data_IF_560113668286
#
_entry.id   IF_560113668286
#
_cell.length_a   1.000
_cell.length_b   1.000
_cell.length_c   1.000
_cell.angle_alpha   90.00
_cell.angle_beta   90.00
_cell.angle_gamma   90.00
#
_symmetry.space_group_name_H-M   'P 1'
#
loop_
_entity.id
_entity.type
_entity.pdbx_description
1 polymer ?
#
# COMPACT_ATOMS: atom_id res chain seq x y z
N UNK A 1 -45.73 51.49 -45.41
CA UNK A 1 -44.92 50.01 -45.34
C UNK A 1 -43.81 50.25 -44.36
N UNK A 2 -43.96 48.61 -43.92
CA UNK A 2 -44.26 48.69 -42.53
C UNK A 2 -42.85 48.18 -41.80
N UNK A 3 -42.83 48.48 -40.11
CA UNK A 3 -42.31 48.23 -39.27
C UNK A 3 -41.99 46.86 -39.15
N UNK A 4 -40.37 46.96 -38.55
CA UNK A 4 -39.81 45.58 -37.77
C UNK A 4 -40.67 45.18 -36.43
N UNK A 5 -40.93 44.04 -36.33
CA UNK A 5 -41.18 43.43 -34.50
C UNK A 5 -40.53 42.24 -34.32
N UNK A 6 -39.70 42.20 -33.65
CA UNK A 6 -38.80 41.08 -33.37
C UNK A 6 -40.07 40.29 -32.01
N UNK A 7 -40.36 38.82 -32.23
CA UNK A 7 -40.70 37.69 -31.73
C UNK A 7 -39.94 37.07 -31.08
N UNK A 8 -39.88 36.77 -30.21
CA UNK A 8 -39.09 35.67 -29.28
C UNK A 8 -40.07 34.52 -29.23
N UNK A 9 -39.08 33.28 -29.60
CA UNK A 9 -40.38 31.91 -29.23
C UNK A 9 -38.93 31.55 -28.22
N UNK A 10 -39.30 30.67 -27.16
CA UNK A 10 -39.15 29.88 -26.29
C UNK A 10 -38.81 28.93 -26.46
N UNK A 11 -38.57 27.59 -27.06
CA UNK A 11 -38.59 26.58 -27.27
C UNK A 11 -38.04 25.54 -25.70
N UNK A 12 -38.76 25.19 -25.04
CA UNK A 12 -38.55 24.50 -23.64
C UNK A 12 -37.56 23.03 -23.89
N UNK A 13 -36.69 22.57 -24.02
CA UNK A 13 -36.31 21.53 -23.85
C UNK A 13 -36.34 20.69 -22.50
N UNK A 14 -36.93 19.83 -22.33
CA UNK A 14 -36.88 19.03 -21.43
C UNK A 14 -35.77 17.94 -21.26
N UNK A 15 -34.78 18.53 -20.53
CA UNK A 15 -33.49 17.82 -20.62
C UNK A 15 -34.19 16.05 -19.86
N UNK A 16 -33.76 15.78 -20.11
CA UNK A 16 -34.11 14.07 -19.43
C UNK A 16 -32.63 13.94 -18.74
N UNK A 17 -32.45 14.30 -17.34
CA UNK A 17 -31.23 13.72 -16.71
C UNK A 17 -30.76 12.68 -16.88
N UNK A 18 -29.53 12.19 -17.87
CA UNK A 18 -28.76 11.30 -17.62
C UNK A 18 -27.85 11.67 -16.38
N UNK A 19 -27.65 10.36 -15.54
CA UNK A 19 -27.17 10.28 -14.36
C UNK A 19 -25.98 10.13 -14.79
N UNK A 20 -24.83 11.31 -14.81
CA UNK A 20 -23.62 11.01 -15.13
C UNK A 20 -23.34 10.96 -13.87
N UNK A 21 -23.29 9.31 -13.33
CA UNK A 21 -22.04 9.24 -12.22
C UNK A 21 -20.82 10.01 -12.07
N UNK A 22 -21.06 10.62 -11.10
CA UNK A 22 -19.91 11.58 -10.66
C UNK A 22 -18.47 11.40 -10.50
N UNK A 23 -17.30 11.09 -12.00
CA UNK A 23 -16.25 10.74 -11.21
C UNK A 23 -15.33 11.73 -11.39
N UNK A 24 -15.97 13.58 -10.89
CA UNK A 24 -15.61 14.61 -11.14
C UNK A 24 -15.36 14.65 -9.71
N UNK A 25 -15.19 14.74 -8.58
CA UNK A 25 -15.28 15.10 -7.39
C UNK A 25 -13.67 14.66 -6.94
N UNK A 26 -13.16 14.03 -6.93
CA UNK A 26 -12.37 13.21 -6.64
C UNK A 26 -10.67 12.46 -7.33
N UNK A 27 -10.67 13.18 -8.36
CA UNK A 27 -9.37 13.12 -9.24
C UNK A 27 -9.19 11.41 -9.99
N UNK A 28 -8.43 11.44 -10.52
CA UNK A 28 -8.49 9.77 -11.32
C UNK A 28 -7.79 8.38 -10.28
N UNK A 29 -7.59 9.03 -9.23
CA UNK A 29 -7.09 7.89 -8.34
C UNK A 29 -7.99 7.71 -7.04
N UNK A 30 -9.03 8.65 -7.17
CA UNK A 30 -9.44 8.85 -5.27
C UNK A 30 -11.20 8.00 -5.95
N UNK A 31 -11.84 7.28 -4.58
CA UNK A 31 -13.18 7.14 -4.33
C UNK A 31 -13.76 7.97 -3.74
N UNK A 32 -14.97 8.31 -3.46
CA UNK A 32 -15.49 8.93 -2.85
C UNK A 32 -15.54 8.86 -1.17
N UNK A 33 -15.56 9.14 -0.43
CA UNK A 33 -15.60 8.70 1.11
C UNK A 33 -16.62 7.41 1.10
N UNK A 34 -17.63 8.08 0.83
CA UNK A 34 -19.03 6.94 0.85
C UNK A 34 -19.30 5.56 -0.64
N UNK A 35 -17.99 5.45 -0.98
CA UNK A 35 -18.00 4.57 -1.95
C UNK A 35 -17.95 3.89 -0.81
N UNK A 36 -18.98 2.53 -1.53
CA UNK A 36 -19.05 0.72 -1.17
C UNK A 36 -17.86 0.02 -1.90
N UNK A 37 -17.58 0.60 -2.84
CA UNK A 37 -16.64 -0.39 -3.48
C UNK A 37 -15.33 -1.15 -2.55
N UNK A 38 -15.43 -2.36 -2.55
CA UNK A 38 -14.61 -3.05 -1.78
C UNK A 38 -13.64 -4.76 -2.55
N UNK A 39 -12.92 -5.10 -1.73
CA UNK A 39 -12.19 -5.80 -2.85
C UNK A 39 -12.92 -7.71 -2.78
N UNK A 40 -13.61 -8.05 -3.32
CA UNK A 40 -14.32 -9.65 -3.37
C UNK A 40 -13.03 -10.53 -3.05
N UNK A 41 -13.36 -11.23 -2.23
CA UNK A 41 -12.30 -12.28 -1.73
C UNK A 41 -13.26 -14.15 -1.63
N UNK A 42 -11.91 -14.91 -2.04
CA UNK A 42 -12.43 -16.20 -1.58
C UNK A 42 -13.00 -16.75 -0.37
N UNK A 43 -13.88 -17.68 -0.30
CA UNK A 43 -14.23 -17.40 1.43
C UNK A 43 -13.41 -18.98 1.69
N UNK A 44 -12.53 -19.01 2.59
CA UNK A 44 -11.98 -20.00 3.28
C UNK A 44 -12.07 -20.41 4.49
N UNK A 45 -12.02 -21.76 4.66
CA UNK A 45 -11.88 -22.28 6.02
C UNK A 45 -11.00 -21.23 7.08
N UNK A 46 -11.53 -20.66 8.30
CA UNK A 46 -10.64 -20.29 9.50
C UNK A 46 -10.78 -21.15 10.80
N UNK A 47 -9.65 -20.77 11.25
CA UNK A 47 -9.88 -21.36 12.83
C UNK A 47 -10.97 -20.19 13.38
N UNK A 48 -11.56 -21.02 14.69
CA UNK A 48 -12.68 -19.78 15.33
C UNK A 48 -11.81 -18.83 16.36
N UNK A 49 -12.30 -17.62 16.23
CA UNK A 49 -12.17 -16.56 16.93
C UNK A 49 -11.06 -15.54 15.43
N UNK A 50 -10.62 -16.54 14.12
CA UNK A 50 -10.28 -15.47 13.23
C UNK A 50 -11.54 -14.74 11.91
N UNK A 51 -11.41 -13.98 11.83
CA UNK A 51 -11.96 -13.10 11.22
C UNK A 51 -11.30 -12.66 9.87
N UNK A 52 -12.36 -12.00 9.08
CA UNK A 52 -11.77 -10.97 7.86
C UNK A 52 -11.91 -9.56 8.07
N UNK A 53 -11.07 -8.45 7.42
CA UNK A 53 -10.94 -7.08 8.15
C UNK A 53 -10.57 -7.15 6.58
N UNK A 54 -11.44 -5.92 5.83
CA UNK A 54 -11.23 -4.90 4.86
C UNK A 54 -10.45 -4.03 4.99
N UNK A 55 -9.50 -3.91 4.35
CA UNK A 55 -8.45 -2.84 4.75
C UNK A 55 -8.29 -1.83 3.25
N UNK A 56 -7.97 -0.53 3.77
CA UNK A 56 -7.70 0.55 2.63
C UNK A 56 -6.16 0.55 1.73
N UNK A 57 -5.48 -0.42 1.89
CA UNK A 57 -4.57 -0.65 1.71
C UNK A 57 -3.85 -2.19 1.15
N UNK A 58 -4.52 -2.90 2.27
CA UNK A 58 -3.48 -4.34 1.94
C UNK A 58 -4.31 -4.96 1.30
N UNK A 59 -5.50 -5.07 0.95
CA UNK A 59 -7.04 -5.91 0.67
C UNK A 59 -7.97 -5.92 1.59
N UNK A 60 -8.13 -7.32 2.06
CA UNK A 60 -8.98 -7.92 2.98
C UNK A 60 -7.94 -8.73 3.65
N UNK A 61 -7.65 -8.28 5.03
CA UNK A 61 -6.39 -9.32 5.61
C UNK A 61 -7.32 -10.37 6.95
N UNK A 62 -6.71 -11.71 6.91
CA UNK A 62 -7.16 -12.04 8.49
C UNK A 62 -6.78 -11.40 9.64
N UNK A 63 -7.82 -11.50 10.42
CA UNK A 63 -7.58 -10.64 11.73
C UNK A 63 -8.17 -11.45 12.92
N UNK A 64 -7.32 -11.19 14.28
CA UNK A 64 -7.92 -11.79 15.41
C UNK A 64 -9.39 -11.56 15.45
N UNK A 65 -9.89 -12.00 16.50
CA UNK A 65 -11.45 -11.68 16.93
C UNK A 65 -11.49 -10.10 17.56
N UNK A 66 -10.63 -9.63 18.43
CA UNK A 66 -10.35 -8.03 18.64
C UNK A 66 -9.89 -7.12 17.46
N UNK A 67 -9.73 -7.69 16.42
CA UNK A 67 -9.50 -6.93 14.82
C UNK A 67 -8.15 -6.68 14.66
N UNK A 68 -7.19 -7.26 15.23
CA UNK A 68 -5.26 -7.22 15.51
C UNK A 68 -5.21 -7.97 14.36
N UNK A 69 -4.32 -7.27 12.95
CA UNK A 69 -4.15 -7.78 11.80
C UNK A 69 -3.05 -8.87 11.91
N UNK A 70 -3.07 -9.67 11.28
CA UNK A 70 -2.51 -11.70 11.05
C UNK A 70 -1.27 -11.13 9.85
N UNK A 71 0.06 -11.21 10.21
CA UNK A 71 1.16 -11.07 9.64
C UNK A 71 1.81 -13.02 9.98
N UNK A 72 2.49 -12.86 8.81
CA UNK A 72 3.75 -14.11 8.36
C UNK A 72 4.93 -13.35 8.25
N UNK A 73 6.22 -14.01 8.80
CA UNK A 73 7.73 -13.49 8.42
C UNK A 73 8.21 -14.37 7.41
N UNK A 74 7.92 -14.26 6.51
CA UNK A 74 8.59 -15.15 5.20
C UNK A 74 9.59 -15.24 5.74
N UNK A 75 11.10 -16.43 5.29
CA UNK A 75 12.45 -16.49 5.22
C UNK A 75 12.53 -15.43 3.75
N UNK A 76 13.70 -14.60 4.19
CA UNK A 76 14.05 -14.16 3.14
C UNK A 76 15.58 -13.87 2.62
N UNK A 77 16.35 -13.70 1.74
CA UNK A 77 17.91 -13.70 1.40
C UNK A 77 18.15 -11.89 2.14
N UNK A 78 19.26 -12.24 2.52
CA UNK A 78 19.99 -10.72 2.81
C UNK A 78 21.14 -10.60 2.14
N UNK A 79 22.09 -9.46 1.96
CA UNK A 79 23.58 -9.78 1.53
C UNK A 79 24.41 -10.83 1.71
N UNK A 80 24.48 -11.47 3.44
CA UNK A 80 25.58 -11.93 4.14
C UNK A 80 24.55 -13.70 5.06
N UNK A 81 23.39 -13.56 4.39
CA UNK A 81 22.82 -14.42 5.23
C UNK A 81 21.33 -14.15 5.21
N UNK A 82 20.67 -15.20 6.11
CA UNK A 82 18.88 -15.27 5.74
C UNK A 82 18.20 -14.52 6.92
N UNK A 83 17.47 -14.25 7.06
CA UNK A 83 15.96 -13.97 8.29
C UNK A 83 14.68 -14.19 8.04
N UNK A 84 14.05 -14.43 9.33
CA UNK A 84 12.87 -15.00 9.34
C UNK A 84 12.33 -16.38 9.76
N UNK A 85 11.32 -16.39 8.82
CA UNK A 85 10.58 -17.99 8.98
C UNK A 85 10.46 -19.07 8.13
N UNK A 86 11.21 -20.06 8.72
CA UNK A 86 11.49 -21.06 7.27
C UNK A 86 10.03 -21.42 7.46
N UNK A 87 9.02 -21.54 5.61
CA UNK A 87 8.32 -22.47 5.46
C UNK A 87 8.03 -23.85 5.77
N UNK A 88 7.27 -24.50 6.81
CA UNK A 88 7.02 -25.96 7.26
C UNK A 88 8.38 -26.12 8.03
N UNK A 89 8.92 -25.45 8.71
CA UNK A 89 9.54 -25.79 9.68
C UNK A 89 9.22 -26.35 11.05
N UNK A 90 7.56 -25.94 11.26
CA UNK A 90 7.04 -26.23 12.71
C UNK A 90 7.73 -25.79 13.68
N UNK A 91 8.75 -24.44 13.74
CA UNK A 91 9.48 -23.52 14.42
C UNK A 91 8.88 -22.33 14.32
N UNK A 92 8.94 -21.45 15.20
CA UNK A 92 8.90 -19.78 14.93
C UNK A 92 10.28 -19.50 14.98
N UNK A 93 10.81 -18.27 14.37
CA UNK A 93 12.39 -17.46 14.64
C UNK A 93 11.97 -16.96 15.53
N UNK A 94 10.90 -16.03 15.60
CA UNK A 94 10.47 -14.58 16.37
C UNK A 94 10.04 -15.10 18.06
N UNK A 95 11.29 -15.12 18.80
CA UNK A 95 11.21 -15.44 20.61
C UNK A 95 11.17 -14.36 21.00
N UNK A 96 11.83 -14.53 22.50
CA UNK A 96 11.95 -13.69 23.21
C UNK A 96 13.37 -12.93 23.62
N UNK A 97 14.29 -12.99 22.57
CA UNK A 97 15.69 -12.87 22.20
C UNK A 97 15.53 -10.88 22.35
N UNK A 98 15.95 -10.46 22.98
CA UNK A 98 16.72 -8.83 23.21
C UNK A 98 18.38 -9.29 22.33
N UNK A 99 18.29 -9.52 20.49
CA UNK A 99 19.37 -8.76 20.04
C UNK A 99 19.92 -7.43 20.37
N UNK A 100 21.24 -7.72 20.84
CA UNK A 100 22.05 -6.21 21.31
C UNK A 100 22.84 -5.60 20.16
N UNK A 101 23.18 -6.41 19.39
CA UNK A 101 24.51 -5.96 18.32
C UNK A 101 23.68 -6.21 16.76
N UNK A 102 24.30 -5.58 15.79
CA UNK A 102 24.10 -6.04 14.45
C UNK A 102 24.49 -7.53 13.79
N UNK A 103 23.43 -8.25 13.24
CA UNK A 103 23.87 -9.05 12.72
C UNK A 103 24.68 -9.69 11.75
N UNK A 104 25.14 -8.38 11.13
CA UNK A 104 26.37 -8.05 10.11
C UNK A 104 25.72 -8.78 8.52
N UNK A 105 24.12 -9.09 8.29
CA UNK A 105 23.51 -9.89 7.40
C UNK A 105 23.50 -9.24 6.09
N UNK A 106 23.79 -7.54 6.26
CA UNK A 106 23.31 -6.45 5.52
C UNK A 106 24.93 -5.89 5.64
N UNK A 107 25.65 -6.11 4.21
CA UNK A 107 26.93 -5.43 4.08
C UNK A 107 26.78 -4.17 3.91
N UNK A 108 27.61 -2.95 3.82
CA UNK A 108 29.06 -3.23 4.55
C UNK A 108 28.79 -3.13 6.12
N UNK A 109 28.16 -3.38 6.98
CA UNK A 109 27.66 -3.33 8.09
C UNK A 109 28.20 -4.51 8.34
N UNK A 110 29.77 -4.75 9.75
CA UNK A 110 29.81 -6.38 10.31
C UNK A 110 28.83 -6.49 11.19
N UNK A 111 29.21 -7.57 11.88
CA UNK A 111 28.16 -8.08 12.79
C UNK A 111 28.57 -7.28 14.11
N UNK A 112 28.41 -7.29 15.03
CA UNK A 112 28.99 -7.18 16.86
C UNK A 112 29.02 -5.28 16.97
N UNK A 113 28.19 -4.62 16.16
CA UNK A 113 28.26 -3.37 16.79
C UNK A 113 26.78 -3.11 17.22
N UNK A 114 26.91 -2.41 18.82
CA UNK A 114 25.99 -1.79 19.47
C UNK A 114 24.66 -1.20 18.50
N UNK A 115 24.05 -1.98 19.26
CA UNK A 115 22.49 -1.54 18.43
C UNK A 115 22.01 -0.67 19.70
N UNK A 116 21.19 0.85 19.24
CA UNK A 116 20.97 2.18 19.79
C UNK A 116 19.87 1.50 20.77
N UNK A 117 18.97 2.11 21.81
CA UNK A 117 18.47 2.22 22.49
C UNK A 117 18.45 1.23 23.52
N UNK A 118 19.27 0.02 23.78
CA UNK A 118 19.46 -1.12 24.51
C UNK A 118 18.57 -1.69 25.58
N UNK A 119 18.58 -0.04 26.47
CA UNK A 119 17.96 -0.36 28.03
C UNK A 119 16.61 -0.44 27.64
N UNK A 120 15.43 0.05 26.08
CA UNK A 120 14.25 0.06 26.20
C UNK A 120 13.81 -0.55 24.83
N UNK A 121 15.53 -1.63 24.13
CA UNK A 121 14.42 -2.57 23.50
C UNK A 121 13.97 -3.41 23.62
N UNK A 122 12.78 -3.84 23.07
CA UNK A 122 11.86 -5.13 22.66
C UNK A 122 12.56 -6.26 22.20
N UNK A 123 12.09 -7.37 22.07
CA UNK A 123 12.67 -8.35 21.84
C UNK A 123 11.24 -8.61 21.04
N UNK A 124 11.77 -9.64 19.68
CA UNK A 124 10.34 -9.91 18.46
C UNK A 124 9.29 -10.18 18.76
N UNK A 125 9.23 -11.08 20.04
CA UNK A 125 7.56 -11.22 20.71
C UNK A 125 6.93 -10.25 21.30
N UNK A 126 7.68 -9.58 21.97
CA UNK A 126 7.39 -8.14 22.42
C UNK A 126 6.31 -7.30 21.25
N UNK A 127 7.05 -7.41 20.09
CA UNK A 127 6.58 -6.44 18.79
C UNK A 127 5.63 -6.66 17.86
N UNK A 128 5.96 -8.12 17.67
CA UNK A 128 5.10 -9.69 16.70
C UNK A 128 4.94 -10.29 18.01
N UNK A 129 3.48 -10.38 18.83
CA UNK A 129 2.90 -11.16 19.52
C UNK A 129 2.24 -12.43 18.67
N UNK A 130 2.64 -13.84 19.16
CA UNK A 130 2.49 -14.80 18.65
C UNK A 130 1.05 -14.73 18.60
N UNK A 131 0.31 -15.36 17.66
CA UNK A 131 -1.20 -15.88 17.60
C UNK A 131 -1.50 -17.34 18.33
N UNK A 132 -1.33 -17.31 20.01
CA UNK A 132 -1.87 -18.72 20.07
C UNK A 132 -2.50 -19.51 19.76
N UNK A 133 -2.51 -20.72 19.36
CA UNK A 133 -3.63 -22.09 19.42
C UNK A 133 -3.80 -22.32 20.49
N UNK A 134 -4.70 -22.71 20.63
CA UNK A 134 -5.69 -23.91 21.76
C UNK A 134 -4.96 -24.98 21.71
N UNK A 135 -5.17 -26.12 23.17
CA UNK A 135 -3.96 -26.71 23.01
C UNK A 135 -4.30 -28.36 22.60
N UNK A 136 -5.81 -28.13 21.74
CA UNK A 136 -6.13 -29.41 21.27
C UNK A 136 -6.59 -28.58 19.90
N UNK A 137 -6.18 -27.60 19.81
CA UNK A 137 -6.48 -27.01 17.83
C UNK A 137 -6.29 -28.32 16.54
N UNK A 138 -6.74 -28.26 16.05
CA UNK A 138 -6.81 -28.74 14.78
C UNK A 138 -6.20 -28.08 13.20
N UNK A 139 -6.04 -29.03 12.49
CA UNK A 139 -5.97 -27.91 11.45
C UNK A 139 -6.90 -27.96 10.44
N UNK A 140 -6.87 -26.61 9.93
CA UNK A 140 -8.53 -25.91 8.99
C UNK A 140 -8.13 -25.39 7.93
N UNK A 141 -8.22 -25.99 7.11
CA UNK A 141 -7.87 -25.72 5.50
C UNK A 141 -5.99 -25.47 5.34
N UNK A 142 -5.70 -24.20 4.62
CA UNK A 142 -4.24 -23.82 5.17
C UNK A 142 -3.65 -23.20 6.31
N UNK A 143 -4.48 -23.59 7.68
CA UNK A 143 -4.29 -23.00 9.06
C UNK A 143 -3.83 -24.85 9.34
N UNK A 144 -2.83 -24.27 10.43
CA UNK A 144 -1.97 -25.34 10.86
C UNK A 144 -1.58 -25.36 12.28
N UNK A 145 -1.02 -25.49 13.09
CA UNK A 145 -0.36 -25.29 14.63
C UNK A 145 1.18 -25.72 14.48
N UNK A 146 1.90 -25.15 15.20
CA UNK A 146 3.53 -25.25 15.01
C UNK A 146 3.59 -25.21 17.07
N UNK A 147 4.87 -25.63 17.39
CA UNK A 147 5.32 -25.67 18.63
C UNK A 147 6.30 -24.27 19.03
N UNK A 148 5.96 -23.12 19.65
CA UNK A 148 7.09 -22.79 19.81
C UNK A 148 8.02 -23.18 21.14
N UNK A 149 9.35 -22.51 21.06
CA UNK A 149 10.61 -22.75 21.82
C UNK A 149 9.94 -23.04 23.73
N UNK A 150 8.96 -22.33 24.28
CA UNK A 150 8.24 -22.30 25.58
C UNK A 150 7.51 -23.41 25.86
N UNK A 151 6.82 -24.24 24.55
CA UNK A 151 5.74 -25.57 24.39
C UNK A 151 4.61 -25.01 24.02
N UNK A 152 4.50 -23.66 24.08
CA UNK A 152 2.75 -23.59 23.60
C UNK A 152 2.78 -23.85 22.29
N UNK A 153 1.98 -23.61 21.57
CA UNK A 153 1.36 -23.91 20.33
C UNK A 153 0.64 -22.67 19.39
N UNK A 154 1.05 -22.48 18.64
CA UNK A 154 1.07 -20.88 17.48
C UNK A 154 0.40 -21.51 16.39
N UNK A 155 -0.64 -20.63 15.78
CA UNK A 155 -1.45 -21.11 14.40
C UNK A 155 -0.08 -20.94 13.64
N UNK A 156 -0.37 -21.58 12.49
CA UNK A 156 1.01 -21.23 11.36
C UNK A 156 -0.66 -21.06 10.06
N UNK A 157 -0.28 -20.26 9.01
CA UNK A 157 -1.32 -20.16 8.07
C UNK A 157 -0.11 -20.41 6.66
N UNK A 158 -0.23 -21.29 5.94
CA UNK A 158 0.33 -21.87 4.60
C UNK A 158 2.20 -22.29 4.67
N UNK A 159 2.08 -22.70 6.36
CA UNK A 159 2.97 -23.00 6.55
C UNK A 159 4.21 -22.34 7.85
N UNK A 160 3.86 -21.04 7.63
CA UNK A 160 4.34 -20.20 8.73
C UNK A 160 3.86 -19.32 9.46
N UNK A 161 4.42 -19.74 10.86
CA UNK A 161 3.82 -18.95 11.71
C UNK A 161 3.32 -17.89 11.90
N UNK A 162 2.21 -17.70 12.76
CA UNK A 162 1.15 -15.76 12.32
C UNK A 162 0.98 -15.55 13.56
N UNK A 163 1.54 -14.11 13.68
CA UNK A 163 1.65 -12.75 14.53
C UNK A 163 0.74 -11.74 14.44
N UNK A 164 0.39 -11.20 15.59
CA UNK A 164 0.10 -9.77 15.37
C UNK A 164 1.17 -9.01 15.13
N UNK A 165 1.06 -7.60 15.17
CA UNK A 165 1.37 -6.33 15.82
C UNK A 165 1.15 -5.49 16.84
N UNK A 166 2.43 -5.08 17.76
CA UNK A 166 2.40 -4.34 18.53
C UNK A 166 1.88 -2.70 18.06
N UNK A 167 1.93 -2.48 16.65
CA UNK A 167 1.55 -0.97 15.81
C UNK A 167 0.15 -1.11 15.73
N UNK A 168 -0.22 -2.52 15.44
CA UNK A 168 -1.69 -1.84 15.43
C UNK A 168 -2.69 -2.32 16.58
N UNK A 169 -3.59 -0.92 16.77
CA UNK A 169 -3.73 -0.49 18.00
C UNK A 169 -5.10 -0.91 17.36
N UNK A 170 -5.95 -0.82 16.52
CA UNK A 170 -7.48 -0.64 16.21
C UNK A 170 -7.77 -1.48 15.63
N UNK A 171 -9.31 -1.93 15.00
CA UNK A 171 -9.26 -2.87 13.85
C UNK A 171 -9.31 -2.29 12.36
N UNK A 172 -8.46 -3.17 11.61
CA UNK A 172 -8.44 -2.74 10.61
C UNK A 172 -6.86 -1.93 10.47
N UNK A 173 -6.01 -1.56 11.63
CA UNK A 173 -4.61 -1.22 11.50
C UNK A 173 -4.13 -2.09 10.73
N UNK A 174 -3.18 -2.11 9.76
CA UNK A 174 -2.01 -2.82 8.99
C UNK A 174 -0.53 -2.26 9.20
N UNK A 175 0.03 -2.02 10.55
CA UNK A 175 0.87 -0.79 10.55
C UNK A 175 2.11 -1.07 10.63
N UNK A 176 2.02 -2.79 11.04
CA UNK A 176 3.12 -3.32 11.30
C UNK A 176 4.07 -3.91 10.42
N UNK A 177 3.49 -4.12 8.99
CA UNK A 177 4.00 -4.47 7.88
C UNK A 177 3.46 -4.65 6.57
N UNK A 178 3.70 -4.74 5.54
CA UNK A 178 3.26 -4.70 4.04
C UNK A 178 3.24 -5.04 2.96
N UNK A 179 2.31 -5.40 1.68
CA UNK A 179 2.50 -6.20 1.09
C UNK A 179 2.56 -5.27 0.05
N UNK A 180 1.82 -3.84 -0.05
CA UNK A 180 1.83 -2.76 -1.13
C UNK A 180 2.61 -2.24 -1.26
N UNK A 181 3.67 -2.59 -0.74
CA UNK A 181 5.38 -1.33 -0.78
C UNK A 181 6.43 -1.95 -0.34
N UNK A 182 6.09 -3.20 -0.58
CA UNK A 182 7.81 -4.31 -0.52
C UNK A 182 8.52 -4.42 -1.57
N UNK A 183 9.95 -4.09 -1.42
CA UNK A 183 10.48 -4.35 -2.71
C UNK A 183 12.22 -3.95 -2.24
N UNK A 184 12.72 -5.18 -2.33
CA UNK A 184 14.47 -5.18 -2.93
C UNK A 184 15.20 -5.08 -1.58
N UNK A 185 15.89 -4.47 -1.27
CA UNK A 185 16.61 -4.50 0.25
C UNK A 185 16.31 -3.69 1.06
N UNK A 186 15.02 -3.60 1.24
CA UNK A 186 14.62 -3.16 3.03
C UNK A 186 14.68 -3.56 3.94
N UNK A 187 15.57 -4.67 4.17
CA UNK A 187 15.55 -6.35 5.23
C UNK A 187 14.24 -7.10 4.85
N UNK A 188 14.26 -7.95 5.87
CA UNK A 188 13.19 -8.61 5.87
C UNK A 188 11.88 -8.22 6.43
N UNK A 189 10.76 -7.60 5.60
CA UNK A 189 9.82 -7.59 6.24
C UNK A 189 8.60 -8.06 6.54
N UNK A 190 7.83 -8.28 7.46
CA UNK A 190 6.88 -8.67 7.65
C UNK A 190 5.49 -8.47 6.95
N UNK A 191 4.87 -9.35 6.35
CA UNK A 191 3.78 -9.53 5.35
C UNK A 191 2.43 -9.70 6.02
N UNK A 192 1.48 -8.94 5.89
CA UNK A 192 0.05 -9.24 6.18
C UNK A 192 -0.59 -10.32 5.48
N UNK A 193 -1.14 -10.85 6.13
CA UNK A 193 -1.91 -12.55 4.89
C UNK A 193 -3.28 -12.48 5.05
N UNK A 194 -3.93 -12.86 4.06
CA UNK A 194 -5.82 -12.58 3.83
C UNK A 194 -5.77 -13.78 3.02
N UNK A 195 -7.22 -13.79 2.67
CA UNK A 195 -8.24 -14.35 1.88
C UNK A 195 -7.38 -14.50 0.60
N UNK A 196 -7.54 -15.55 -0.57
CA UNK A 196 -6.83 -14.82 -2.08
C UNK A 196 -8.52 -13.97 -2.73
N UNK A 197 -7.85 -13.23 -3.28
CA UNK A 197 -8.99 -12.87 -3.96
C UNK A 197 -9.89 -13.33 -4.94
N UNK A 198 -10.96 -12.99 -4.77
CA UNK A 198 -12.18 -13.01 -6.02
C UNK A 198 -11.66 -12.90 -7.35
N UNK A 199 -10.89 -13.42 -7.69
CA UNK A 199 -10.94 -12.70 -9.21
C UNK A 199 -10.20 -13.75 -10.61
N UNK A 200 -10.57 -13.60 -11.94
CA UNK A 200 -10.24 -14.93 -13.06
C UNK A 200 -8.84 -15.10 -12.27
N UNK A 201 -8.61 -16.51 -13.10
CA UNK A 201 -6.64 -16.97 -13.03
C UNK A 201 -6.05 -16.48 -13.65
N UNK A 202 -6.55 -15.49 -15.30
CA UNK A 202 -5.73 -15.16 -16.09
C UNK A 202 -5.33 -13.56 -15.08
N UNK A 203 -5.78 -13.40 -14.18
CA UNK A 203 -5.81 -11.67 -13.28
C UNK A 203 -5.39 -11.55 -12.04
N UNK A 204 -5.07 -10.75 -11.59
CA UNK A 204 -4.62 -10.81 -10.23
C UNK A 204 -4.88 -9.09 -9.88
N UNK A 205 -4.60 -9.16 -8.27
CA UNK A 205 -5.04 -7.65 -7.66
C UNK A 205 -3.70 -7.51 -6.71
N UNK A 206 -3.20 -6.08 -7.40
CA UNK A 206 -2.23 -5.77 -6.86
C UNK A 206 -2.30 -4.16 -5.93
N UNK A 207 -1.74 -3.74 -4.41
CA UNK A 207 -2.33 -2.82 -3.95
C UNK A 207 -1.16 -1.95 -4.12
N UNK A 208 -2.33 -0.46 -4.91
CA UNK A 208 -1.07 0.45 -4.87
C UNK A 208 -1.53 1.65 -3.37
N UNK A 209 -0.90 2.79 -3.53
CA UNK A 209 -1.50 3.85 -3.10
C UNK A 209 -2.77 4.51 -3.38
N UNK A 210 -2.89 4.34 -4.92
CA UNK A 210 -4.44 4.29 -5.31
C UNK A 210 -5.20 3.68 -5.13
N UNK A 211 -5.26 2.20 -4.80
CA UNK A 211 -6.29 1.62 -4.50
C UNK A 211 -5.78 0.26 -5.17
N UNK A 212 -6.31 -0.87 -4.75
CA UNK A 212 -5.69 -2.17 -5.07
C UNK A 212 -6.41 -2.36 -6.60
N UNK A 213 -5.58 -2.22 -7.60
CA UNK A 213 -5.34 -1.94 -8.70
C UNK A 213 -5.65 -3.81 -9.43
N UNK A 214 -6.43 -3.96 -10.72
CA UNK A 214 -6.67 -5.35 -11.17
C UNK A 214 -5.56 -5.03 -12.41
N UNK A 215 -4.88 -6.14 -12.34
CA UNK A 215 -3.64 -6.65 -13.35
C UNK A 215 -3.62 -7.89 -14.25
N UNK A 216 -3.35 -8.21 -15.25
CA UNK A 216 -2.93 -9.91 -15.27
C UNK A 216 -2.20 -10.76 -14.80
N UNK A 217 -2.11 -11.95 -14.77
CA UNK A 217 -1.46 -12.66 -14.26
C UNK A 217 -0.19 -12.23 -14.21
N UNK A 218 0.18 -11.67 -15.64
CA UNK A 218 1.75 -11.22 -15.99
C UNK A 218 2.15 -9.59 -15.52
N UNK A 219 1.50 -9.43 -14.02
CA UNK A 219 1.57 -8.07 -14.14
C UNK A 219 1.34 -6.86 -14.81
N UNK A 220 0.73 -7.04 -16.38
CA UNK A 220 0.27 -5.84 -16.84
C UNK A 220 -0.82 -5.28 -16.65
N UNK A 221 -0.97 -4.03 -16.44
CA UNK A 221 -1.99 -3.23 -15.68
C UNK A 221 -3.20 -3.04 -16.56
N UNK A 222 -4.55 -3.93 -16.11
CA UNK A 222 -5.52 -3.73 -17.03
C UNK A 222 -6.65 -2.38 -17.01
N UNK A 223 -7.60 -2.21 -18.24
CA UNK A 223 -7.68 -0.82 -18.12
C UNK A 223 -9.61 -1.12 -18.50
N UNK A 224 -10.22 0.24 -18.60
CA UNK A 224 -11.23 0.02 -18.96
C UNK A 224 -12.07 1.73 -20.00
N UNK A 225 -12.36 1.40 -21.16
CA UNK A 225 -12.62 2.70 -21.68
C UNK A 225 -14.04 3.28 -21.37
N UNK A 226 -14.18 4.47 -21.27
CA UNK A 226 -15.35 5.70 -21.13
C UNK A 226 -15.79 5.04 -22.90
N UNK A 227 -15.75 4.98 -23.81
CA UNK A 227 -16.39 4.42 -25.17
C UNK A 227 -16.93 3.06 -24.74
N UNK A 228 -16.89 2.17 -23.94
CA UNK A 228 -17.37 0.98 -24.22
C UNK A 228 -18.86 1.22 -23.16
N UNK A 229 -19.69 0.42 -23.87
CA UNK A 229 -20.64 0.23 -23.05
C UNK A 229 -21.01 -1.13 -21.97
N UNK A 230 -22.14 -0.86 -20.95
CA UNK A 230 -22.04 -1.71 -19.59
C UNK A 230 -22.01 -3.25 -21.29
N UNK A 231 -21.75 -4.38 -20.45
CA UNK A 231 -21.13 -5.70 -21.18
C UNK A 231 -21.28 -5.64 -22.70
N UNK A 232 -20.94 -4.73 -23.08
CA UNK A 232 -20.15 -4.12 -25.02
C UNK A 232 -19.27 -3.62 -24.87
N UNK A 233 -18.08 -3.99 -25.80
CA UNK A 233 -17.15 -3.81 -26.09
C UNK A 233 -17.55 -2.83 -27.52
N UNK A 234 -16.79 -1.20 -27.46
CA UNK A 234 -16.61 -0.49 -28.89
C UNK A 234 -15.20 -0.19 -29.29
N UNK A 235 -14.42 -0.96 -28.84
CA UNK A 235 -13.63 -0.94 -29.14
C UNK A 235 -13.04 -1.71 -30.43
N UNK A 236 -13.15 -1.97 -31.62
CA UNK A 236 -11.99 -2.68 -32.84
C UNK A 236 -11.66 -1.54 -33.73
N UNK A 237 -11.20 -2.20 -35.06
CA UNK A 237 -9.98 -2.26 -35.85
C UNK A 237 -9.26 -1.16 -35.39
N UNK A 238 -9.02 0.12 -35.47
CA UNK A 238 -7.55 0.74 -34.65
C UNK A 238 -7.62 0.70 -33.34
N UNK A 239 -8.75 0.79 -32.76
CA UNK A 239 -8.48 0.61 -31.12
C UNK A 239 -7.72 -0.75 -30.95
N UNK A 240 -7.82 -1.56 -31.56
CA UNK A 240 -7.55 -2.95 -31.26
C UNK A 240 -5.73 -3.13 -31.79
N UNK A 241 -5.29 -2.09 -32.32
CA UNK A 241 -3.82 -1.54 -32.58
C UNK A 241 -2.98 -1.63 -31.28
N UNK A 242 -3.85 -0.58 -30.54
CA UNK A 242 -2.91 -0.11 -29.52
C UNK A 242 -3.79 -0.96 -27.77
N UNK A 243 -5.21 -1.74 -27.69
CA UNK A 243 -5.33 -1.87 -26.89
C UNK A 243 -5.94 -3.47 -26.93
N UNK A 244 -5.25 -4.34 -26.13
CA UNK A 244 -5.04 -5.77 -26.32
C UNK A 244 -6.46 -6.36 -25.41
N UNK A 245 -7.57 -6.44 -25.68
CA UNK A 245 -9.00 -7.49 -25.14
C UNK A 245 -8.21 -8.90 -24.04
N UNK A 246 -8.89 -8.23 -22.61
CA UNK A 246 -8.30 -9.58 -21.71
C UNK A 246 -9.30 -10.72 -21.99
N UNK A 247 -8.71 -11.23 -23.10
CA UNK A 247 -9.35 -12.98 -23.75
C UNK A 247 -9.88 -13.80 -21.71
N UNK A 248 -11.43 -13.93 -22.13
CA UNK A 248 -11.67 -14.86 -21.55
C UNK A 248 -11.88 -16.16 -21.49
N UNK A 249 -11.74 -17.19 -20.93
CA UNK A 249 -11.84 -18.69 -21.09
C UNK A 249 -13.11 -19.13 -22.01
N UNK A 250 -13.15 -20.02 -22.59
CA UNK A 250 -14.67 -20.58 -23.38
C UNK A 250 -15.57 -21.09 -22.05
N UNK A 251 -14.80 -21.52 -21.49
CA UNK A 251 -15.22 -22.27 -20.06
C UNK A 251 -15.65 -21.51 -18.79
N UNK A 252 -15.23 -19.96 -18.95
CA UNK A 252 -15.16 -18.75 -18.10
C UNK A 252 -16.82 -18.41 -17.28
N UNK A 253 -17.00 -18.49 -15.99
CA UNK A 253 -17.78 -18.59 -15.16
C UNK A 253 -18.06 -17.08 -14.80
N UNK A 254 -19.21 -16.92 -14.94
CA UNK A 254 -19.58 -15.45 -14.22
C UNK A 254 -20.11 -15.16 -12.37
N UNK A 255 -18.94 -14.28 -12.23
CA UNK A 255 -19.33 -14.61 -10.80
C UNK A 255 -19.19 -13.25 -9.74
N UNK A 256 -20.14 -12.60 -8.72
CA UNK A 256 -20.17 -11.03 -8.39
C UNK A 256 -20.22 -10.33 -9.41
N UNK A 257 -18.98 -9.59 -9.86
CA UNK A 257 -18.25 -8.35 -10.25
C UNK A 257 -18.27 -8.59 -11.83
N UNK A 258 -17.57 -9.77 -12.05
CA UNK A 258 -16.97 -10.68 -13.05
C UNK A 258 -18.10 -11.27 -13.75
N UNK A 259 -18.31 -10.46 -14.98
CA UNK A 259 -18.84 -11.06 -16.40
C UNK A 259 -18.03 -11.29 -17.70
N UNK A 260 -18.55 -11.27 -18.79
CA UNK A 260 -18.15 -12.04 -19.63
C UNK A 260 -18.92 -11.60 -21.17
N UNK A 261 -18.01 -10.64 -22.28
CA UNK A 261 -18.39 -9.90 -23.27
C UNK A 261 -18.00 -11.01 -24.56
N UNK A 262 -18.92 -11.36 -25.06
CA UNK A 262 -19.04 -11.82 -26.98
C UNK A 262 -18.67 -10.72 -27.56
N UNK A 263 -17.24 -10.69 -28.15
CA UNK A 263 -16.40 -9.89 -29.10
C UNK A 263 -16.99 -10.05 -30.92
N UNK A 264 -17.10 -11.42 -30.76
CA UNK A 264 -17.56 -12.03 -32.17
C UNK A 264 -17.78 -13.34 -31.76
N UNK A 265 -18.24 -14.21 -33.20
CA UNK A 265 -18.69 -15.40 -32.45
C UNK A 265 -17.59 -16.42 -31.99
N UNK A 266 -17.46 -16.94 -30.76
CA UNK A 266 -16.45 -17.82 -29.68
C UNK A 266 -15.53 -16.93 -29.40
N UNK A 267 -15.74 -15.77 -29.38
CA UNK A 267 -14.20 -14.71 -28.67
C UNK A 267 -14.81 -14.33 -27.54
N UNK A 268 -14.24 -14.59 -26.71
CA UNK A 268 -15.24 -13.87 -25.01
C UNK A 268 -14.16 -13.04 -24.55
N UNK A 269 -14.74 -11.74 -24.04
CA UNK A 269 -13.39 -10.86 -23.16
C UNK A 269 -14.26 -10.72 -21.68
N UNK A 270 -13.17 -10.91 -20.86
CA UNK A 270 -13.60 -10.34 -19.67
C UNK A 270 -14.47 -9.13 -19.36
N UNK A 271 -14.58 -8.72 -18.39
CA UNK A 271 -15.61 -7.46 -18.34
C UNK A 271 -15.62 -7.72 -16.57
N UNK A 272 -14.95 -6.61 -15.75
CA UNK A 272 -15.76 -6.10 -14.65
C UNK A 272 -16.26 -4.77 -14.18
N UNK A 273 -17.36 -5.22 -12.84
CA UNK A 273 -18.87 -4.13 -13.10
C UNK A 273 -19.11 -3.73 -14.19
N UNK A 274 -19.16 -4.64 -15.60
CA UNK A 274 -19.92 -4.58 -16.67
C UNK A 274 -19.35 -3.77 -17.78
N UNK A 275 -17.85 -3.24 -17.42
CA UNK A 275 -16.65 -3.00 -17.96
C UNK A 275 -15.68 -3.76 -19.23
N UNK A 276 -15.69 -4.07 -19.83
CA UNK A 276 -14.60 -4.59 -20.60
C UNK A 276 -13.54 -4.15 -20.61
N UNK A 277 -12.57 -5.60 -19.92
CA UNK A 277 -10.74 -5.13 -19.57
C UNK A 277 -9.87 -5.33 -20.86
N UNK A 278 -9.08 -4.32 -21.05
CA UNK A 278 -8.42 -4.13 -22.12
C UNK A 278 -6.63 -4.15 -21.44
N UNK A 279 -6.00 -4.90 -21.88
CA UNK A 279 -4.26 -3.95 -21.60
C UNK A 279 -3.38 -2.93 -22.54
N UNK A 280 -2.94 -2.45 -22.41
CA UNK A 280 -2.04 -1.41 -23.60
C UNK A 280 -1.27 -2.04 -23.85
N UNK A 281 -1.09 -2.15 -25.28
CA UNK A 281 -0.05 -2.77 -26.41
C UNK A 281 1.47 -2.00 -25.98
N UNK A 282 0.90 -1.03 -25.63
CA UNK A 282 2.45 0.08 -25.43
C UNK A 282 3.03 0.26 -24.24
N UNK A 283 2.65 -0.54 -23.00
CA UNK A 283 3.35 -0.67 -21.99
C UNK A 283 4.05 -2.28 -21.67
N UNK A 284 5.64 -1.98 -21.45
CA UNK A 284 6.53 -3.33 -21.72
C UNK A 284 7.16 -3.45 -20.02
N UNK A 285 6.70 -2.57 -19.32
CA UNK A 285 6.77 -3.23 -17.27
C UNK A 285 5.29 -3.42 -17.51
N UNK A 286 5.20 -4.99 -16.29
CA UNK A 286 5.14 -4.65 -15.50
C UNK A 286 3.99 -3.20 -14.65
N UNK A 287 3.20 -3.49 -13.68
CA UNK A 287 2.45 -2.17 -13.30
C UNK A 287 2.75 -1.05 -13.95
N UNK A 288 2.87 -0.82 -15.03
CA UNK A 288 2.74 0.51 -15.72
C UNK A 288 1.79 0.96 -15.75
N UNK A 289 0.97 2.54 -15.95
CA UNK A 289 -0.35 3.11 -15.62
C UNK A 289 -0.31 3.92 -16.89
N UNK A 290 0.60 4.08 -17.76
CA UNK A 290 0.79 4.93 -19.16
C UNK A 290 -0.51 4.71 -19.99
N UNK A 291 -1.26 3.83 -19.75
CA UNK A 291 -2.52 3.58 -20.63
C UNK A 291 -3.66 4.29 -20.26
N UNK A 292 -3.56 5.04 -19.11
CA UNK A 292 -4.40 6.26 -18.57
C UNK A 292 -3.74 7.53 -19.21
N UNK A 293 -3.05 7.76 -19.69
CA UNK A 293 -2.72 8.72 -20.38
C UNK A 293 -3.29 9.39 -21.67
N UNK A 294 -3.52 8.25 -22.15
CA UNK A 294 -5.13 8.13 -23.50
C UNK A 294 -6.35 8.41 -22.92
N UNK A 295 -7.19 9.70 -23.58
CA UNK A 295 -8.32 10.22 -22.87
C UNK A 295 -9.28 8.75 -23.36
N UNK A 296 -10.19 8.69 -22.11
CA UNK A 296 -11.23 8.33 -21.95
C UNK A 296 -10.58 6.77 -21.53
N UNK A 297 -9.30 6.16 -21.10
CA UNK A 297 -8.87 4.80 -20.72
C UNK A 297 -8.31 5.02 -18.82
N UNK A 298 -8.96 4.13 -18.10
CA UNK A 298 -8.67 4.31 -16.75
C UNK A 298 -8.32 2.95 -16.41
N UNK A 299 -7.27 2.61 -15.77
CA UNK A 299 -7.20 1.64 -14.66
C UNK A 299 -8.11 1.00 -13.87
N UNK A 300 -7.87 -0.15 -13.97
CA UNK A 300 -9.78 -0.37 -13.40
C UNK A 300 -9.12 -1.28 -11.47
N UNK A 301 -9.56 -0.82 -10.78
CA UNK A 301 -9.64 -1.01 -9.12
C UNK A 301 -10.64 -1.79 -8.87
N UNK A 302 -10.81 -3.04 -8.00
CA UNK A 302 -11.85 -3.48 -7.03
C UNK A 302 -12.14 -2.44 -5.87
N UNK A 303 -10.82 -1.93 -5.63
CA UNK A 303 -10.86 -1.02 -4.36
C UNK A 303 -10.54 0.18 -4.42
N UNK A 304 -11.10 1.47 -4.98
CA UNK A 304 -9.78 3.01 -4.92
C UNK A 304 -9.48 3.27 -3.37
N UNK A 305 -8.50 4.05 -3.05
CA UNK A 305 -8.19 4.43 -2.51
C UNK A 305 -9.21 6.00 -2.00
N UNK A 306 -9.03 6.44 -0.21
CA UNK A 306 -9.44 7.89 -0.08
C UNK A 306 -8.53 8.21 -0.29
N UNK A 307 -8.74 10.15 -0.66
CA UNK A 307 -8.47 10.76 -0.97
C UNK A 307 -7.71 11.17 0.58
N UNK A 308 -6.13 11.14 -0.26
CA UNK A 308 -4.92 12.08 0.88
C UNK A 308 -5.62 13.42 1.34
N UNK A 309 -5.39 13.88 3.09
CA UNK A 309 -5.63 14.58 3.35
C UNK A 309 -5.84 15.98 2.34
N UNK A 310 -6.82 16.88 2.86
CA UNK A 310 -7.19 18.16 2.18
C UNK A 310 -6.04 18.99 1.93
N UNK A 311 -4.68 19.08 3.43
CA UNK A 311 -3.39 19.72 3.38
C UNK A 311 -2.77 19.80 1.90
N UNK A 312 -2.19 18.33 1.15
CA UNK A 312 -2.25 17.90 -0.12
C UNK A 312 -2.27 18.02 -1.35
N UNK A 313 -1.60 18.24 -2.05
CA UNK A 313 -1.97 18.15 -3.20
C UNK A 313 -1.20 17.00 -4.21
N UNK A 314 -1.44 16.82 -6.04
CA UNK A 314 -0.57 15.79 -6.13
C UNK A 314 0.26 16.42 -7.37
N UNK A 315 1.25 16.28 -8.24
CA UNK A 315 2.12 16.85 -9.17
C UNK A 315 2.42 16.29 -9.55
N UNK A 316 3.12 16.53 -10.49
CA UNK A 316 4.08 15.69 -11.89
C UNK A 316 5.54 16.24 -11.32
N UNK A 317 6.42 15.51 -11.04
CA UNK A 317 7.59 15.07 -10.83
C UNK A 317 8.47 14.45 -11.97
N UNK A 318 10.08 14.65 -12.01
CA UNK A 318 10.83 14.05 -12.83
C UNK A 318 10.94 12.18 -12.76
N UNK A 319 10.34 11.98 -11.13
CA UNK A 319 9.82 10.65 -10.97
C UNK A 319 8.64 10.21 -10.99
N UNK A 320 7.71 10.30 -11.91
CA UNK A 320 6.45 10.23 -11.71
C UNK A 320 5.22 11.16 -11.10
N UNK A 321 4.10 11.30 -10.44
CA UNK A 321 3.27 11.98 -9.88
C UNK A 321 4.04 11.62 -8.44
N UNK A 322 3.80 12.62 -7.69
CA UNK A 322 4.01 12.52 -6.07
C UNK A 322 3.03 12.97 -5.68
N UNK A 323 2.64 12.87 -4.49
CA UNK A 323 1.72 13.86 -2.72
C UNK A 323 3.14 14.95 -2.93
N UNK A 324 2.46 16.27 -2.71
CA UNK A 324 2.76 17.27 -2.28
C UNK A 324 2.43 18.10 -1.00
N UNK A 325 2.81 19.16 -0.76
CA UNK A 325 2.38 19.70 0.45
C UNK A 325 1.20 21.18 -0.74
N UNK A 326 0.99 22.14 0.65
CA UNK A 326 0.07 22.63 -0.03
C UNK A 326 1.36 24.04 -0.91
N UNK A 327 2.18 24.16 -0.56
CA UNK A 327 3.53 25.03 -1.08
C UNK A 327 3.90 24.25 -2.37
N UNK A 328 3.75 23.29 -2.87
CA UNK A 328 3.97 22.10 -3.82
C UNK A 328 5.08 21.63 -3.54
N UNK A 329 6.03 21.65 -2.36
CA UNK A 329 7.06 20.41 -1.88
C UNK A 329 6.77 19.16 -1.96
N UNK A 330 7.33 17.81 -2.72
CA UNK A 330 7.12 16.68 -2.51
C UNK A 330 6.99 16.29 -0.77
N UNK A 331 6.09 15.34 -0.59
CA UNK A 331 6.40 14.62 0.65
C UNK A 331 6.96 13.23 0.72
N UNK A 332 7.97 13.05 2.03
CA UNK A 332 8.78 11.80 1.77
C UNK A 332 8.09 10.75 3.05
N UNK A 333 8.44 9.95 2.90
CA UNK A 333 8.19 8.76 4.03
C UNK A 333 9.68 8.03 4.28
N UNK A 334 10.25 8.23 5.38
CA UNK A 334 10.90 7.37 5.97
C UNK A 334 10.56 6.38 6.37
N UNK A 335 11.30 5.28 6.28
CA UNK A 335 11.74 3.68 6.15
C UNK A 335 12.99 3.26 6.86
N UNK A 336 12.74 2.30 7.40
CA UNK A 336 13.81 1.92 8.74
C UNK A 336 13.57 0.47 8.84
N UNK A 337 14.78 -0.11 8.63
CA UNK A 337 14.40 -1.65 9.02
C UNK A 337 16.05 -1.88 9.67
N UNK A 338 16.14 -2.21 10.96
CA UNK A 338 17.63 -2.32 12.03
C UNK A 338 18.38 -4.03 11.10
N UNK A 339 19.88 -3.89 11.11
CA UNK A 339 20.40 -5.18 10.95
C UNK A 339 20.84 -5.79 12.34
N UNK A 340 19.67 -5.86 13.01
CA UNK A 340 19.82 -7.55 14.15
C UNK A 340 19.39 -8.49 13.49
N UNK A 341 19.06 -9.25 13.72
CA UNK A 341 18.87 -10.79 13.45
C UNK A 341 16.86 -10.88 13.14
N UNK A 342 16.32 -10.02 14.02
CA UNK A 342 14.88 -9.89 14.22
C UNK A 342 14.35 -8.82 13.00
N UNK A 343 15.04 -8.12 12.37
CA UNK A 343 15.16 -6.90 11.31
C UNK A 343 14.29 -5.93 11.82
N UNK A 344 14.28 -5.02 12.74
CA UNK A 344 12.94 -5.14 13.92
C UNK A 344 12.73 -3.51 12.82
N UNK A 345 11.93 -2.75 12.43
CA UNK A 345 11.32 -0.96 12.37
C UNK A 345 11.70 -0.44 12.81
N UNK A 346 12.45 0.87 12.54
CA UNK A 346 12.96 2.12 12.84
C UNK A 346 12.85 3.18 12.78
N UNK A 347 11.34 3.57 11.73
CA UNK A 347 10.75 4.46 11.15
C UNK A 347 9.66 5.24 12.12
N UNK A 348 8.79 4.32 13.18
CA UNK A 348 7.99 4.74 13.76
C UNK A 348 8.50 5.59 15.07
N UNK A 349 7.39 6.38 15.72
CA UNK A 349 8.30 7.41 16.81
C UNK A 349 8.31 6.36 17.84
N UNK A 350 7.52 5.29 18.50
CA UNK A 350 7.53 4.03 19.13
C UNK A 350 9.08 3.08 18.97
N UNK A 351 9.80 2.97 17.82
CA UNK A 351 11.11 2.79 17.55
C UNK A 351 12.43 3.51 17.78
N UNK A 352 13.42 3.47 17.69
CA UNK A 352 15.14 4.25 18.07
C UNK A 352 14.83 5.23 16.59
N UNK A 353 14.90 6.02 17.34
CA UNK A 353 14.71 7.26 16.09
C UNK A 353 16.45 7.91 15.76
N UNK A 354 17.55 7.43 16.45
CA UNK A 354 18.32 7.67 15.86
C UNK A 354 19.08 7.41 14.42
N UNK A 355 18.65 6.59 14.04
CA UNK A 355 18.57 6.07 12.55
C UNK A 355 18.12 6.98 11.20
N UNK A 356 17.34 7.97 11.61
CA UNK A 356 16.57 8.72 11.28
C UNK A 356 17.64 9.74 11.45
N UNK A 357 17.76 9.94 12.44
CA UNK A 357 19.06 11.65 13.14
C UNK A 357 20.35 11.53 12.22
N UNK A 358 20.97 9.97 12.56
CA UNK A 358 21.88 9.78 11.42
C UNK A 358 21.64 9.76 9.84
N UNK A 359 20.83 9.94 9.31
CA UNK A 359 20.59 9.84 7.55
C UNK A 359 20.17 11.15 7.14
N UNK A 360 19.55 11.93 8.28
CA UNK A 360 18.88 13.23 7.66
C UNK A 360 19.83 14.31 8.37
N UNK A 361 20.72 14.61 9.50
CA UNK A 361 21.13 15.56 10.00
C UNK A 361 22.15 15.36 11.08
N UNK A 362 22.59 14.55 10.76
CA UNK A 362 24.06 13.41 11.43
C UNK A 362 23.88 13.96 13.02
N UNK A 363 23.06 13.88 13.22
CA UNK A 363 22.56 13.28 14.76
C UNK A 363 22.05 15.13 15.11
N UNK A 364 22.25 15.96 14.41
CA UNK A 364 21.73 17.41 14.84
C UNK A 364 20.50 17.66 14.42
N UNK A 365 19.44 17.68 15.18
CA UNK A 365 17.75 17.59 14.87
C UNK A 365 18.09 19.11 14.24
N UNK A 366 18.77 20.04 14.68
CA UNK A 366 18.20 21.13 13.39
C UNK A 366 18.80 20.78 12.09
N UNK A 367 19.86 20.42 11.64
CA UNK A 367 20.34 20.21 10.66
C UNK A 367 18.98 18.87 9.86
N UNK A 368 18.87 18.09 10.90
CA UNK A 368 17.93 16.80 10.19
C UNK A 368 16.18 17.88 9.99
N UNK A 369 15.82 18.62 10.68
CA UNK A 369 14.66 19.38 10.72
C UNK A 369 14.45 20.44 9.62
N UNK A 370 16.08 20.68 9.45
CA UNK A 370 16.44 21.79 7.40
C UNK A 370 15.89 20.83 6.70
N UNK A 371 16.73 19.60 6.94
CA UNK A 371 17.02 18.95 5.45
C UNK A 371 15.49 18.14 5.15
N UNK A 372 15.07 17.62 6.34
CA UNK A 372 13.64 16.64 6.40
C UNK A 372 12.59 17.20 6.98
N UNK A 373 12.11 18.57 6.73
CA UNK A 373 11.34 19.21 7.77
C UNK A 373 9.94 18.17 7.99
N UNK A 374 9.29 18.16 9.26
CA UNK A 374 8.38 17.44 9.57
C UNK A 374 7.27 18.31 8.26
N UNK A 375 6.30 17.21 7.93
CA UNK A 375 4.97 18.15 7.62
C UNK A 375 4.01 18.82 8.19
N UNK A 376 3.97 20.00 8.85
CA UNK A 376 2.77 20.21 9.66
C UNK A 376 1.26 20.62 9.42
N UNK A 377 0.36 19.71 10.69
CA UNK A 377 -1.05 19.84 9.98
C UNK A 377 -1.70 21.15 10.06
N UNK A 378 -2.71 21.53 9.18
CA UNK A 378 -3.33 22.70 9.77
C UNK A 378 -4.05 22.22 11.08
N UNK A 379 -4.42 23.60 11.74
CA UNK A 379 -5.04 23.29 13.28
C UNK A 379 -6.54 22.28 12.87
N UNK A 380 -7.09 21.61 13.36
CA UNK A 380 -7.80 20.76 13.31
C UNK A 380 -8.27 19.79 12.44
N UNK A 381 -7.35 19.46 11.26
CA UNK A 381 -6.83 18.68 10.47
C UNK A 381 -7.61 17.34 10.48
N UNK A 382 -8.44 16.66 9.44
CA UNK A 382 -8.73 15.47 10.24
C UNK A 382 -8.46 14.82 8.08
N UNK A 383 -8.14 13.19 8.58
CA UNK A 383 -8.17 12.69 7.51
C UNK A 383 -9.32 11.57 7.16
N UNK A 384 -10.26 11.15 5.89
CA UNK A 384 -11.44 10.40 5.53
C UNK A 384 -10.15 9.10 5.57
N UNK A 385 -9.17 9.30 5.09
CA UNK A 385 -8.46 7.83 5.20
C UNK A 385 -7.98 7.16 6.54
N UNK A 386 -8.40 6.05 6.53
CA UNK A 386 -7.29 5.26 8.05
C UNK A 386 -6.05 5.54 7.75
N UNK A 387 -5.45 5.49 6.92
CA UNK A 387 -3.66 5.97 6.72
C UNK A 387 -3.42 6.43 6.99
N UNK A 388 -4.04 7.70 7.35
CA UNK A 388 -3.72 9.06 7.67
C UNK A 388 -4.23 10.01 8.74
N UNK A 389 -3.05 10.26 9.52
CA UNK A 389 -3.35 11.02 10.98
C UNK A 389 -2.77 12.48 11.60
N UNK A 390 -3.39 13.02 12.46
CA UNK A 390 -2.53 13.76 12.70
C UNK A 390 -2.22 13.36 13.75
N UNK A 391 -0.50 13.24 14.34
CA UNK A 391 0.04 13.08 15.96
C UNK A 391 1.19 14.21 16.09
N UNK A 392 1.13 14.20 17.47
CA UNK A 392 2.21 15.37 18.07
C UNK A 392 3.07 14.46 18.43
N UNK A 393 4.59 15.29 17.83
CA UNK A 393 5.40 14.50 18.16
C UNK A 393 6.45 15.84 18.77
N UNK A 394 7.51 15.68 19.32
CA UNK A 394 8.49 16.52 19.58
C UNK A 394 9.48 16.58 18.33
N UNK A 395 9.96 17.35 17.92
CA UNK A 395 10.72 17.76 16.65
C UNK A 395 11.93 17.35 16.59
N UNK A 396 12.03 17.62 18.06
CA UNK A 396 13.89 17.12 18.42
C UNK A 396 14.08 15.65 18.16
N UNK A 397 13.55 14.84 18.69
CA UNK A 397 13.84 13.69 18.69
C UNK A 397 12.96 12.91 18.27
N UNK A 398 11.77 13.11 17.10
CA UNK A 398 11.02 12.38 16.39
C UNK A 398 10.07 11.11 17.17
N UNK A 399 10.26 11.38 18.53
CA UNK A 399 9.19 10.70 19.44
C UNK A 399 7.83 11.26 19.79
N UNK A 400 6.52 10.35 20.19
CA UNK A 400 5.28 10.77 20.44
C UNK A 400 5.66 12.13 21.89
N UNK A 401 4.83 13.24 21.53
CA UNK A 401 4.60 14.60 22.76
C UNK A 401 3.15 14.17 22.66
N UNK A 402 2.94 15.09 23.98
CA UNK A 402 1.47 15.73 24.49
C UNK A 402 1.20 16.71 23.93
N UNK A 403 -0.11 17.23 23.70
CA UNK A 403 -0.37 18.40 23.17
C UNK A 403 -0.07 19.39 24.31
N UNK A 404 0.50 21.00 23.62
CA UNK A 404 1.00 21.68 25.11
C UNK A 404 2.62 21.54 25.28
N UNK A 405 3.17 20.06 25.43
CA UNK A 405 4.23 20.10 25.46
C UNK A 405 5.52 21.47 25.55
N UNK A 406 6.41 22.01 25.47
CA UNK A 406 7.25 22.70 25.24
C UNK A 406 8.14 22.61 23.75
N UNK A 407 7.44 22.91 22.48
CA UNK A 407 8.09 22.54 21.21
C UNK A 407 7.56 22.01 20.76
N UNK A 408 6.64 20.59 21.21
CA UNK A 408 5.83 19.86 20.45
C UNK A 408 5.41 20.34 19.14
N UNK A 409 5.15 19.76 18.24
CA UNK A 409 4.23 19.84 16.89
C UNK A 409 3.32 18.84 16.46
N UNK A 410 1.98 19.33 16.07
CA UNK A 410 0.99 18.62 15.42
C UNK A 410 1.57 18.32 13.50
N UNK A 411 1.24 16.72 13.41
CA UNK A 411 2.23 16.49 12.14
C UNK A 411 1.72 15.76 11.20
N UNK A 412 1.67 15.46 9.92
CA UNK A 412 0.60 14.54 9.38
C UNK A 412 1.35 12.92 9.88
N UNK A 413 0.74 11.96 9.70
CA UNK A 413 1.77 10.66 9.72
C UNK A 413 0.52 9.49 8.86
N UNK A 414 1.76 8.75 8.08
CA UNK A 414 0.89 8.10 7.31
C UNK A 414 1.37 6.60 8.10
N UNK A 415 0.04 5.90 8.09
CA UNK A 415 0.11 4.42 8.98
C UNK A 415 0.92 5.04 10.03
N UNK A 416 0.60 6.00 11.22
CA UNK A 416 1.03 6.12 12.59
C UNK A 416 3.00 6.59 12.25
N UNK A 417 3.27 6.86 11.57
CA UNK A 417 4.81 7.82 10.92
C UNK A 417 4.71 8.95 10.54
N UNK A 418 5.51 10.00 10.57
CA UNK A 418 5.55 11.23 10.39
C UNK A 418 6.18 11.17 9.29
N UNK A 419 5.09 12.18 8.18
CA UNK A 419 5.74 12.46 6.97
C UNK A 419 6.43 13.56 6.49
N UNK A 420 7.13 13.85 5.86
CA UNK A 420 8.51 14.93 5.90
C UNK A 420 8.22 15.79 3.93
N UNK A 421 8.89 16.99 4.50
CA UNK A 421 9.34 17.42 2.93
C UNK A 421 10.45 17.76 2.71
N UNK A 422 11.33 18.41 1.55
CA UNK A 422 12.76 18.18 1.81
C UNK A 422 13.60 19.58 1.56
N UNK A 423 14.27 19.87 2.19
CA UNK A 423 14.65 21.53 2.20
C UNK A 423 15.37 21.84 1.09
N UNK A 424 15.92 21.39 -0.35
CA UNK A 424 16.28 21.56 -1.10
C UNK A 424 15.13 21.16 -2.70
N UNK A 425 13.64 21.30 -1.98
CA UNK A 425 12.83 21.21 -2.71
C UNK A 425 12.24 22.55 -3.22
N UNK A 426 12.60 23.39 -4.10
CA UNK A 426 12.80 24.35 -4.16
C UNK A 426 11.45 25.06 -4.80
N UNK A 427 10.72 24.32 -5.55
CA UNK A 427 10.20 24.76 -6.66
C UNK A 427 8.96 23.10 -7.13
N UNK A 428 7.73 23.50 -6.91
CA UNK A 428 6.45 22.41 -7.22
C UNK A 428 7.10 21.46 -8.75
N UNK A 429 7.14 20.21 -7.91
CA UNK A 429 7.55 19.06 -9.00
C UNK A 429 9.22 18.97 -8.88
N UNK A 430 10.02 19.53 -7.93
CA UNK A 430 11.05 19.23 -7.27
C UNK A 430 11.01 17.79 -6.30
N UNK A 431 11.62 16.85 -6.52
CA UNK A 431 11.83 15.41 -5.75
C UNK A 431 13.18 15.15 -5.05
N UNK A 432 14.07 15.53 -5.08
CA UNK A 432 14.97 15.70 -4.89
C UNK A 432 15.83 15.16 -3.36
N UNK A 433 14.54 14.95 -2.46
CA UNK A 433 14.97 13.91 -1.25
C UNK A 433 14.37 12.43 -1.54
N UNK A 434 14.25 11.78 -2.46
CA UNK A 434 14.39 11.20 -3.32
C UNK A 434 15.34 10.30 -3.16
N UNK A 435 15.52 8.75 -2.70
CA UNK A 435 16.48 7.94 -2.38
C UNK A 435 17.49 8.21 -2.03
N UNK A 436 17.26 9.44 -0.72
CA UNK A 436 18.14 9.79 -0.03
C UNK A 436 18.56 8.69 1.81
N UNK A 437 19.68 8.66 1.74
CA UNK A 437 20.14 7.10 2.49
C UNK A 437 20.64 6.06 1.82
N UNK A 438 20.38 4.79 2.60
CA UNK A 438 20.84 3.50 2.46
C UNK A 438 19.92 2.77 1.55
N UNK A 439 20.68 2.14 0.19
CA UNK A 439 19.86 1.40 -0.81
C UNK A 439 18.93 1.86 -1.20
N UNK A 440 19.33 3.52 -1.49
CA UNK A 440 18.81 4.64 -2.33
C UNK A 440 17.46 4.43 -1.35
N UNK A 441 17.28 4.80 0.01
CA UNK A 441 16.45 4.87 0.61
C UNK A 441 15.74 4.35 0.99
N UNK A 442 15.76 2.74 0.51
CA UNK A 442 15.16 1.30 0.54
C UNK A 442 14.99 0.61 2.21
N UNK A 443 16.72 0.43 2.43
CA UNK A 443 16.17 0.35 3.96
C UNK A 443 16.51 1.68 5.03
N UNK A 444 16.93 2.06 5.36
CA UNK A 444 17.25 3.47 6.14
C UNK A 444 17.40 4.63 5.39
N UNK A 445 15.91 5.29 5.18
CA UNK A 445 16.17 6.52 3.96
C UNK A 445 14.91 6.90 3.75
N UNK A 446 14.92 7.83 2.98
CA UNK A 446 13.56 8.39 2.89
C UNK A 446 13.72 8.80 1.53
N UNK A 447 11.89 8.39 0.89
CA UNK A 447 11.59 8.16 -0.41
C UNK A 447 10.31 8.97 -0.59
N UNK A 448 10.35 9.34 -1.59
CA UNK A 448 9.05 10.03 -2.27
C UNK A 448 7.55 9.67 -2.01
N UNK A 449 6.89 10.26 -1.72
CA UNK A 449 5.13 9.61 -2.05
C UNK A 449 4.55 9.39 -3.17
N UNK A 450 4.85 8.59 -3.86
CA UNK A 450 4.39 7.98 -5.31
C UNK A 450 2.98 7.85 -5.33
N UNK A 451 2.52 8.80 -5.77
CA UNK A 451 1.27 8.39 -6.09
C UNK A 451 1.17 7.59 -7.85
N UNK A 452 1.87 7.75 -8.43
CA UNK A 452 2.31 7.24 -9.68
C UNK A 452 4.11 7.09 -10.00
N UNK A 453 4.33 5.97 -10.32
CA UNK A 453 5.58 6.22 -10.85
C UNK A 453 5.77 5.72 -12.41
N UNK A 454 6.34 6.14 -13.40
CA UNK A 454 6.44 6.12 -14.74
C UNK A 454 7.76 5.32 -15.38
N UNK A 455 8.52 5.93 -14.64
CA UNK A 455 10.37 6.13 -14.91
C UNK A 455 11.03 4.91 -14.52
N UNK A 456 10.31 4.41 -12.81
CA UNK A 456 11.75 3.20 -12.28
C UNK A 456 11.07 1.84 -12.97
N UNK A 457 10.83 0.99 -11.86
CA UNK A 457 10.61 -0.17 -11.60
C UNK A 457 9.24 -0.45 -11.22
N UNK A 458 8.10 0.44 -10.60
CA UNK A 458 6.93 0.02 -10.18
C UNK A 458 7.29 -0.18 -9.16
N UNK A 459 8.13 0.26 -8.01
CA UNK A 459 8.33 -0.79 -6.90
C UNK A 459 7.12 -0.73 -5.88
N UNK A 460 6.35 -0.60 -6.64
CA UNK A 460 4.75 0.25 -5.50
C UNK A 460 3.78 -1.18 -6.44
N UNK A 461 3.07 -1.93 -5.18
CA UNK A 461 2.34 -3.07 -5.78
C UNK A 461 2.91 -4.35 -5.94
N UNK A 462 3.81 -4.83 -5.67
CA UNK A 462 4.58 -6.65 -5.19
C UNK A 462 3.46 -7.37 -5.10
N UNK A 463 3.43 -8.39 -5.63
CA UNK A 463 2.29 -9.65 -4.71
C UNK A 463 3.38 -10.54 -4.13
N UNK A 464 2.53 -11.74 -3.49
CA UNK A 464 3.86 -12.76 -3.21
C UNK A 464 4.58 -13.51 -4.18
N UNK A 465 3.87 -13.20 -5.22
CA UNK A 465 4.54 -13.75 -6.59
C UNK A 465 5.32 -13.39 -7.51
N UNK A 466 5.83 -12.00 -6.69
CA UNK A 466 6.94 -11.36 -7.37
C UNK A 466 7.91 -11.72 -6.84
N UNK A 467 8.49 -12.84 -6.30
CA UNK A 467 9.61 -13.33 -6.00
C UNK A 467 10.50 -14.01 -6.86
#
# INVERSE_FOLDING_TARGET
>A
MNRLRWLLSAALLVGAGVSQTTLAATGPYWQAKDAKDTESYVKVPMPAGIQVIETELEGPVFATAEGKTLYTWPLGNLRNGNAGDRRNSGVATCDDTIYKETSGYMSPYPPGFLLPELETRKSCEQLWPAVLAPADAKPVGKWTVVKRKNGQSQWAFDGYPVYTSSLDKKAGDVFGGTNALSGGAQGIVRQPIGPPPDVPPELDIVPFRTGHMITTYKGFSVYASDADAPGKSNCTDKCLSDWDPVIAPQTAKTKGDWSVVERSPGIKQWAYRGQPLYTYVHEKKARAVTGSDNPGWHNVYTQRALPPPADFTVQDSRIGQVLADKDGKTIYIYQCNDDALDQQTCDHPDSPQVYRMAICGNFDPNVCNATFPYVKASPGAKADSSLWTVVTIDPKTGKWAKQGDAGAMQVWAYRGRPVYTYGEDLKPGDANGDNYGEFNGQRNGFRAYWVRDDYRNNNVGRTANDR
#
